data_IF_418237370097
#
_entry.id   IF_418237370097
#
_cell.length_a   1.000
_cell.length_b   1.000
_cell.length_c   1.000
_cell.angle_alpha   90.00
_cell.angle_beta   90.00
_cell.angle_gamma   90.00
#
_symmetry.space_group_name_H-M   'P 1'
#
loop_
_entity.id
_entity.type
_entity.pdbx_description
1 polymer ?
#
# COMPACT_ATOMS: atom_id res chain seq x y z
N UNK A 1 13.31 -2.16 -23.17
CA UNK A 1 12.01 -1.34 -24.18
C UNK A 1 12.28 -1.57 -25.72
N UNK A 2 11.14 -2.40 -26.36
CA UNK A 2 9.99 -3.04 -26.52
C UNK A 2 9.74 -4.36 -26.76
N UNK A 3 9.94 -5.24 -25.69
CA UNK A 3 10.26 -6.89 -26.64
C UNK A 3 9.00 -7.75 -25.16
N UNK A 4 8.55 -6.73 -24.31
CA UNK A 4 7.16 -7.74 -23.37
C UNK A 4 6.33 -7.80 -23.80
N UNK A 5 5.73 -7.03 -24.68
CA UNK A 5 4.31 -7.22 -25.13
C UNK A 5 3.79 -7.90 -26.77
N UNK A 6 5.02 -8.89 -26.53
CA UNK A 6 4.30 -9.73 -27.72
C UNK A 6 4.31 -11.07 -27.69
N UNK A 7 4.15 -11.76 -25.97
CA UNK A 7 4.10 -13.16 -25.91
C UNK A 7 2.76 -13.46 -24.97
N UNK A 8 1.98 -12.14 -25.53
CA UNK A 8 0.25 -13.01 -24.59
C UNK A 8 -0.67 -12.63 -25.58
N UNK A 9 -0.45 -12.25 -26.92
CA UNK A 9 -1.03 -11.80 -28.19
C UNK A 9 -1.14 -13.33 -29.43
N UNK A 10 -0.39 -14.58 -29.33
CA UNK A 10 0.17 -15.64 -30.27
C UNK A 10 -0.57 -16.81 -30.28
N UNK A 11 -1.43 -17.30 -29.16
CA UNK A 11 -1.88 -18.77 -28.95
C UNK A 11 -3.00 -19.11 -27.97
N UNK A 12 -4.03 -18.76 -28.77
CA UNK A 12 -5.55 -18.89 -29.05
C UNK A 12 -6.09 -18.36 -30.22
N UNK A 13 -6.79 -18.77 -31.04
CA UNK A 13 -7.01 -19.50 -31.29
C UNK A 13 -6.89 -20.74 -32.64
N UNK A 14 -6.44 -21.78 -32.52
CA UNK A 14 -7.12 -22.61 -33.66
C UNK A 14 -7.46 -24.01 -33.24
N UNK A 15 -8.79 -24.19 -33.50
CA UNK A 15 -9.54 -25.46 -33.37
C UNK A 15 -9.09 -26.22 -34.35
N UNK A 16 -9.32 -27.42 -34.30
CA UNK A 16 -9.64 -28.72 -35.01
C UNK A 16 -8.85 -28.70 -36.58
N UNK A 17 -8.21 -30.49 -36.19
CA UNK A 17 -8.91 -31.37 -36.86
C UNK A 17 -8.40 -32.74 -37.35
N UNK A 18 -8.79 -34.04 -37.17
CA UNK A 18 -8.22 -35.01 -37.87
C UNK A 18 -7.76 -36.51 -37.22
N UNK A 19 -8.76 -37.01 -36.35
CA UNK A 19 -8.64 -39.07 -36.62
C UNK A 19 -7.12 -39.58 -36.54
N UNK A 20 -6.76 -40.35 -35.59
CA UNK A 20 -6.86 -41.98 -34.98
C UNK A 20 -5.68 -42.28 -36.10
N UNK A 21 -4.83 -43.71 -35.60
CA UNK A 21 -5.19 -44.46 -34.14
C UNK A 21 -3.99 -45.21 -34.10
N UNK A 22 -3.48 -46.00 -32.67
CA UNK A 22 -2.83 -47.01 -32.52
C UNK A 22 -1.46 -46.53 -31.80
N UNK A 23 -0.81 -47.27 -30.79
CA UNK A 23 -1.51 -48.41 -29.88
C UNK A 23 -1.09 -48.50 -28.13
N UNK A 24 -1.98 -48.98 -27.69
CA UNK A 24 -2.03 -50.13 -26.58
C UNK A 24 -2.31 -51.13 -26.13
N UNK A 25 -2.24 -51.81 -25.72
CA UNK A 25 -2.94 -53.17 -25.82
C UNK A 25 -3.82 -53.36 -23.89
N UNK A 26 -4.85 -53.72 -24.49
CA UNK A 26 -5.93 -54.18 -22.91
C UNK A 26 -5.34 -54.37 -22.04
N UNK A 27 -5.30 -54.53 -20.53
CA UNK A 27 -4.99 -55.15 -19.37
C UNK A 27 -6.39 -54.85 -18.31
N UNK A 28 -7.14 -55.57 -18.58
CA UNK A 28 -8.55 -56.18 -17.91
C UNK A 28 -8.43 -56.55 -16.26
N UNK A 29 -8.78 -55.35 -15.64
CA UNK A 29 -8.73 -56.06 -14.06
C UNK A 29 -9.87 -55.63 -13.36
N UNK A 30 -11.33 -56.52 -13.28
CA UNK A 30 -11.82 -56.66 -12.45
C UNK A 30 -12.57 -55.48 -11.08
N UNK A 31 -13.48 -54.96 -10.48
CA UNK A 31 -13.69 -54.03 -9.79
C UNK A 31 -14.13 -54.37 -8.12
N UNK A 32 -13.34 -53.69 -7.43
CA UNK A 32 -13.97 -54.14 -5.77
C UNK A 32 -12.91 -53.31 -4.98
N UNK A 33 -12.79 -52.51 -4.57
CA UNK A 33 -14.15 -52.01 -3.67
C UNK A 33 -13.24 -50.71 -2.67
N UNK A 34 -13.98 -49.65 -2.89
CA UNK A 34 -13.38 -48.14 -2.01
C UNK A 34 -12.05 -47.58 -2.57
N UNK A 35 -11.99 -47.10 -3.89
CA UNK A 35 -10.56 -46.32 -4.50
C UNK A 35 -10.43 -44.50 -4.41
N UNK A 36 -10.79 -44.11 -2.83
CA UNK A 36 -10.67 -42.99 -2.31
C UNK A 36 -8.85 -43.00 -1.98
N UNK A 37 -8.17 -41.98 -2.30
CA UNK A 37 -7.05 -41.77 -1.72
C UNK A 37 -7.23 -41.02 -0.48
N UNK A 38 -6.64 -41.97 0.63
CA UNK A 38 -7.02 -41.58 2.08
C UNK A 38 -6.23 -39.57 2.61
N UNK A 39 -7.36 -39.13 2.73
CA UNK A 39 -6.89 -37.43 3.22
C UNK A 39 -5.32 -37.94 3.85
N UNK A 40 -4.80 -38.23 4.60
CA UNK A 40 -2.93 -38.42 5.49
C UNK A 40 -2.63 -38.46 4.04
N UNK A 41 -2.33 -39.53 3.02
CA UNK A 41 -1.90 -39.66 1.95
C UNK A 41 -1.58 -38.06 1.12
N UNK A 42 -2.89 -38.03 0.46
CA UNK A 42 -3.00 -36.55 0.05
C UNK A 42 -2.16 -34.93 0.68
N UNK A 43 -2.31 -34.74 2.22
CA UNK A 43 -1.88 -34.30 2.97
C UNK A 43 -0.05 -34.36 3.20
N UNK A 44 -0.05 -35.45 3.04
CA UNK A 44 1.46 -36.24 3.29
C UNK A 44 1.93 -35.81 1.69
N UNK A 45 1.79 -35.75 0.77
CA UNK A 45 1.99 -35.54 -0.66
C UNK A 45 2.22 -33.75 -0.92
N UNK A 46 1.07 -33.02 -0.31
CA UNK A 46 1.08 -31.73 -0.23
C UNK A 46 2.12 -31.27 1.04
N UNK A 47 2.64 -31.69 1.86
CA UNK A 47 3.50 -31.29 2.66
C UNK A 47 4.88 -31.50 2.03
N UNK A 48 5.31 -32.52 1.76
CA UNK A 48 6.20 -33.34 0.73
C UNK A 48 6.08 -31.79 -0.30
N UNK A 49 5.53 -31.53 -0.70
CA UNK A 49 5.38 -30.59 -1.94
C UNK A 49 6.13 -29.09 -1.49
N UNK A 50 5.21 -29.03 -0.23
CA UNK A 50 6.11 -27.78 0.39
C UNK A 50 7.02 -27.75 1.09
N UNK A 51 7.94 -28.60 1.71
CA UNK A 51 9.32 -28.79 2.18
C UNK A 51 10.22 -29.20 1.20
N UNK A 52 10.04 -29.38 -0.24
CA UNK A 52 10.60 -29.70 -1.13
C UNK A 52 10.57 -28.52 -1.82
N UNK A 53 9.72 -27.64 -1.92
CA UNK A 53 9.83 -26.25 -2.29
C UNK A 53 10.84 -25.27 -1.47
N UNK A 54 10.86 -25.47 0.19
CA UNK A 54 11.60 -24.79 0.90
C UNK A 54 12.90 -24.86 0.82
N UNK A 55 13.24 -25.91 0.33
CA UNK A 55 14.42 -26.66 0.29
C UNK A 55 15.25 -25.77 -0.90
N UNK A 56 14.28 -25.68 -1.92
CA UNK A 56 14.50 -25.00 -3.08
C UNK A 56 14.88 -23.59 -2.86
N UNK A 57 14.23 -22.69 -1.98
CA UNK A 57 14.63 -21.31 -1.64
C UNK A 57 15.60 -21.32 -0.78
N UNK A 58 15.79 -22.49 -0.18
CA UNK A 58 17.43 -22.16 0.62
C UNK A 58 18.45 -22.60 -0.84
N UNK A 59 18.38 -23.55 -1.46
CA UNK A 59 19.62 -23.30 -2.77
C UNK A 59 19.65 -22.52 -3.79
N UNK A 60 18.67 -21.62 -4.03
CA UNK A 60 18.59 -20.67 -4.41
C UNK A 60 18.95 -19.76 -3.95
N UNK A 61 18.76 -19.22 -2.82
CA UNK A 61 19.24 -18.05 -1.82
C UNK A 61 20.97 -18.01 -1.50
N UNK A 62 21.26 -19.60 -1.92
CA UNK A 62 22.82 -19.63 -1.45
C UNK A 62 23.76 -20.22 -2.42
N UNK A 63 23.20 -19.95 -3.86
CA UNK A 63 23.60 -20.04 -5.36
C UNK A 63 23.76 -18.71 -5.81
N UNK A 64 22.83 -17.63 -5.47
CA UNK A 64 22.41 -16.34 -6.07
C UNK A 64 23.08 -15.25 -5.25
N UNK A 65 24.19 -15.39 -4.45
CA UNK A 65 24.94 -14.73 -3.27
C UNK A 65 26.03 -14.65 -3.86
N UNK A 66 27.03 -16.19 -4.68
CA UNK A 66 28.07 -16.02 -4.78
C UNK A 66 28.26 -15.63 -6.53
N UNK A 67 28.65 -14.70 -6.97
CA UNK A 67 29.60 -14.88 -8.51
C UNK A 67 31.35 -14.80 -8.40
N UNK A 68 31.32 -16.40 -8.08
CA UNK A 68 32.78 -16.83 -8.34
C UNK A 68 33.06 -16.59 -9.46
N UNK A 69 33.75 -15.70 -10.29
CA UNK A 69 34.41 -15.59 -11.55
C UNK A 69 32.98 -15.25 -12.77
N UNK A 70 33.69 -13.67 -12.93
CA UNK A 70 32.23 -12.95 -13.66
C UNK A 70 32.67 -13.03 -15.52
N UNK A 71 32.97 -14.90 -15.92
CA UNK A 71 33.20 -15.15 -16.63
C UNK A 71 32.03 -15.26 -17.67
N UNK A 72 31.78 -15.04 -19.30
CA UNK A 72 30.62 -15.28 -20.04
C UNK A 72 29.85 -16.42 -20.42
N UNK A 73 31.01 -17.32 -20.18
CA UNK A 73 30.42 -18.97 -20.19
C UNK A 73 29.91 -19.18 -18.70
N UNK A 74 30.28 -18.61 -18.21
CA UNK A 74 29.61 -19.40 -16.01
C UNK A 74 28.26 -18.32 -16.20
N UNK A 75 28.09 -17.09 -17.32
CA UNK A 75 26.62 -16.65 -17.06
C UNK A 75 25.92 -17.03 -17.82
N UNK A 76 26.38 -17.84 -19.14
CA UNK A 76 25.36 -18.73 -20.21
C UNK A 76 25.18 -19.83 -19.52
N UNK A 77 26.19 -20.38 -18.90
CA UNK A 77 25.79 -21.99 -18.36
C UNK A 77 24.49 -22.00 -16.92
N UNK A 78 24.92 -20.63 -16.26
CA UNK A 78 23.75 -20.58 -15.18
C UNK A 78 22.22 -20.06 -15.48
N UNK A 79 22.36 -18.94 -16.95
CA UNK A 79 21.12 -19.01 -17.45
C UNK A 79 20.57 -20.57 -17.94
N UNK A 80 21.18 -21.22 -18.55
CA UNK A 80 20.82 -22.59 -19.08
C UNK A 80 20.48 -23.51 -18.01
N UNK A 81 21.42 -23.67 -16.90
CA UNK A 81 20.64 -24.04 -15.90
C UNK A 81 19.02 -23.84 -15.20
N UNK A 82 19.08 -22.79 -15.13
CA UNK A 82 17.94 -22.34 -14.39
C UNK A 82 16.75 -22.96 -15.62
N UNK A 83 16.98 -22.70 -17.05
CA UNK A 83 15.96 -22.80 -18.04
C UNK A 83 16.01 -24.00 -18.13
N UNK A 84 16.64 -25.20 -17.64
CA UNK A 84 16.69 -26.53 -18.11
C UNK A 84 15.80 -27.03 -16.31
N UNK A 85 16.13 -26.66 -15.24
CA UNK A 85 15.09 -26.65 -14.03
C UNK A 85 13.62 -26.00 -14.16
N UNK A 86 13.70 -24.84 -14.89
CA UNK A 86 12.35 -24.71 -15.03
C UNK A 86 11.42 -25.68 -15.84
N UNK A 87 11.84 -26.16 -16.93
CA UNK A 87 11.49 -27.12 -17.87
C UNK A 87 11.23 -28.45 -17.56
N UNK A 88 11.88 -28.63 -16.66
CA UNK A 88 11.77 -29.60 -15.81
C UNK A 88 10.71 -30.29 -14.93
N UNK A 89 10.74 -28.52 -13.86
CA UNK A 89 9.55 -28.60 -13.19
C UNK A 89 7.94 -28.36 -13.42
N UNK A 90 7.42 -27.78 -15.06
CA UNK A 90 6.29 -27.66 -15.67
C UNK A 90 6.44 -29.07 -16.16
N UNK A 91 7.57 -29.84 -16.90
CA UNK A 91 6.96 -31.06 -16.84
C UNK A 91 6.68 -32.09 -15.89
N UNK A 92 7.26 -31.82 -14.55
CA UNK A 92 6.49 -32.60 -13.68
C UNK A 92 5.24 -31.98 -13.01
N UNK A 93 5.37 -30.57 -13.04
CA UNK A 93 3.73 -30.27 -12.92
C UNK A 93 2.53 -30.74 -13.49
N UNK A 94 3.22 -30.86 -15.13
CA UNK A 94 2.21 -31.30 -16.14
C UNK A 94 1.83 -32.42 -15.88
N UNK A 95 2.53 -33.54 -15.66
CA UNK A 95 2.33 -34.96 -15.66
C UNK A 95 1.95 -35.35 -14.44
N UNK A 96 1.55 -34.18 -13.20
CA UNK A 96 0.85 -34.34 -11.73
C UNK A 96 -0.65 -33.85 -12.04
N UNK A 97 -0.47 -32.96 -12.76
CA UNK A 97 -1.90 -32.31 -13.73
C UNK A 97 -2.70 -33.36 -14.68
N UNK A 98 -2.14 -34.06 -14.92
CA UNK A 98 -2.60 -34.69 -16.29
C UNK A 98 -3.17 -35.99 -15.43
N UNK A 99 -2.16 -36.74 -14.25
CA UNK A 99 -2.80 -37.76 -13.07
C UNK A 99 -4.10 -37.46 -12.62
N UNK A 100 -4.01 -36.09 -12.67
CA UNK A 100 -5.20 -35.63 -11.29
C UNK A 100 -6.01 -35.17 -12.65
N UNK A 101 -6.73 -34.94 -13.88
CA UNK A 101 -7.51 -34.81 -14.68
C UNK A 101 -8.01 -36.42 -14.97
N UNK A 102 -7.37 -37.32 -14.96
CA UNK A 102 -7.64 -38.71 -15.35
C UNK A 102 -8.34 -39.48 -14.11
N UNK A 103 -8.43 -39.18 -12.91
CA UNK A 103 -8.69 -39.99 -11.94
C UNK A 103 -9.65 -39.07 -10.62
N UNK A 104 -9.96 -37.51 -11.09
CA UNK A 104 -11.36 -37.55 -10.28
C UNK A 104 -11.93 -36.08 -10.46
N UNK A 105 -13.42 -36.10 -11.48
CA UNK A 105 -14.33 -35.16 -10.99
C UNK A 105 -14.49 -34.70 -9.74
N UNK A 106 -13.32 -34.33 -8.90
CA UNK A 106 -13.41 -32.96 -8.18
C UNK A 106 -14.66 -31.99 -8.37
N UNK A 107 -15.72 -32.02 -7.43
CA UNK A 107 -16.91 -30.84 -7.82
C UNK A 107 -15.89 -29.44 -7.97
N UNK A 108 -16.53 -28.85 -9.11
CA UNK A 108 -15.85 -27.81 -9.28
C UNK A 108 -16.19 -26.65 -8.22
N UNK A 109 -17.08 -26.33 -7.60
CA UNK A 109 -17.28 -25.76 -6.16
C UNK A 109 -16.17 -25.61 -5.62
N UNK A 110 -15.92 -27.36 -4.68
CA UNK A 110 -14.61 -26.53 -3.71
C UNK A 110 -13.33 -26.04 -3.88
N UNK A 111 -12.76 -26.42 -5.11
CA UNK A 111 -12.16 -25.86 -5.85
C UNK A 111 -12.05 -24.03 -6.47
N UNK A 112 -13.34 -23.87 -6.37
CA UNK A 112 -13.56 -22.69 -6.23
C UNK A 112 -13.31 -21.58 -4.88
N UNK A 113 -13.83 -22.47 -3.58
CA UNK A 113 -13.64 -21.64 -2.65
C UNK A 113 -12.18 -21.94 -2.22
N UNK A 114 -11.50 -22.83 -2.17
CA UNK A 114 -9.79 -22.80 -2.26
C UNK A 114 -9.12 -21.27 -2.70
N UNK A 115 -9.33 -21.47 -4.26
CA UNK A 115 -8.78 -20.29 -5.08
C UNK A 115 -9.25 -19.01 -4.59
N UNK A 116 -10.67 -18.72 -4.19
CA UNK A 116 -11.04 -17.69 -3.76
C UNK A 116 -10.53 -17.32 -2.30
N UNK A 117 -10.58 -18.42 -1.57
CA UNK A 117 -9.19 -18.27 -0.26
C UNK A 117 -8.08 -17.23 -0.33
N UNK A 118 -7.50 -18.21 -1.92
CA UNK A 118 -5.83 -17.79 -2.36
C UNK A 118 -6.08 -16.08 -2.59
N UNK A 119 -7.00 -15.87 -3.56
CA UNK A 119 -7.43 -14.27 -4.05
C UNK A 119 -8.34 -13.30 -2.84
N UNK A 120 -8.52 -14.49 -2.09
CA UNK A 120 -9.50 -13.08 -0.85
C UNK A 120 -8.59 -13.38 0.63
N UNK A 121 -7.21 -13.44 0.74
CA UNK A 121 -5.89 -13.18 1.76
C UNK A 121 -6.04 -11.83 0.46
N UNK A 122 -6.43 -10.40 0.81
CA UNK A 122 -6.27 -9.07 -0.33
C UNK A 122 -4.94 -8.85 -0.05
N UNK A 123 -4.31 -8.35 -1.25
CA UNK A 123 -2.53 -8.15 -0.79
C UNK A 123 -2.74 -7.22 0.17
N UNK A 124 -1.31 -7.28 1.25
CA UNK A 124 -1.51 -6.63 2.20
C UNK A 124 -1.35 -5.35 1.58
N UNK A 125 -1.97 -4.28 2.06
CA UNK A 125 -1.58 -3.21 0.25
C UNK A 125 -2.86 -2.25 0.53
N UNK A 126 -3.10 -1.03 0.02
CA UNK A 126 -3.40 0.20 0.48
C UNK A 126 -2.96 1.39 0.63
N UNK A 127 -3.43 2.93 0.29
CA UNK A 127 -2.40 3.35 0.53
C UNK A 127 -2.80 3.82 1.80
N UNK A 128 -1.38 4.42 2.73
CA UNK A 128 -1.70 5.10 4.18
C UNK A 128 -1.92 6.54 3.95
N UNK A 129 -2.79 7.45 4.65
CA UNK A 129 -2.39 8.43 4.67
C UNK A 129 -3.16 8.92 5.94
N UNK A 130 -2.74 10.10 6.32
CA UNK A 130 -3.32 10.86 7.70
C UNK A 130 -4.85 11.57 6.94
N UNK A 131 -5.89 11.41 7.71
CA UNK A 131 -6.93 13.00 7.52
C UNK A 131 -6.89 13.62 8.92
N UNK A 132 -6.42 15.00 8.30
CA UNK A 132 -6.29 15.89 9.17
C UNK A 132 -7.00 16.53 9.70
N UNK A 133 -7.55 16.98 10.70
CA UNK A 133 -9.06 17.40 11.10
C UNK A 133 -10.25 16.99 11.41
N UNK A 134 -9.57 15.90 11.49
CA UNK A 134 -11.17 14.72 11.48
C UNK A 134 -10.14 12.89 12.34
N UNK A 135 -11.21 12.81 13.34
CA UNK A 135 -10.74 11.29 14.12
C UNK A 135 -11.34 10.40 13.20
N UNK A 136 -11.75 10.15 12.40
CA UNK A 136 -12.70 9.53 10.98
C UNK A 136 -11.63 9.33 10.08
N UNK A 137 -12.13 7.93 9.28
CA UNK A 137 -11.81 8.12 8.03
C UNK A 137 -13.15 8.11 6.71
N UNK A 138 -12.87 8.40 5.81
CA UNK A 138 -13.69 7.72 4.58
C UNK A 138 -14.52 6.38 4.88
N UNK A 139 -15.38 6.43 4.50
CA UNK A 139 -16.04 5.24 4.37
C UNK A 139 -15.69 4.60 3.26
N UNK A 140 -15.10 3.44 3.53
CA UNK A 140 -14.63 2.47 2.89
C UNK A 140 -13.33 2.13 2.79
N UNK A 141 -12.15 3.13 3.48
CA UNK A 141 -11.11 3.46 4.36
C UNK A 141 -10.93 3.26 5.88
N UNK A 142 -9.89 1.46 5.98
CA UNK A 142 -10.18 1.28 7.44
C UNK A 142 -9.24 2.20 8.25
N UNK A 143 -9.98 2.42 9.30
CA UNK A 143 -9.22 3.47 10.51
C UNK A 143 -7.95 3.13 11.19
N UNK A 144 -6.74 3.15 11.28
CA UNK A 144 -5.62 2.52 11.66
C UNK A 144 -5.26 2.95 13.19
N UNK A 145 -5.40 4.21 13.67
CA UNK A 145 -5.95 4.82 14.95
C UNK A 145 -6.00 5.78 14.74
N UNK A 146 -6.52 6.69 15.53
CA UNK A 146 -6.83 8.85 16.14
C UNK A 146 -6.03 9.33 16.81
N UNK A 147 -5.64 10.36 16.55
CA UNK A 147 -5.18 10.98 17.70
C UNK A 147 -4.72 12.43 17.56
N UNK A 148 -4.11 13.40 17.88
CA UNK A 148 -4.09 14.82 17.68
C UNK A 148 -2.42 15.41 16.62
N UNK A 149 -2.92 16.34 16.30
CA UNK A 149 -1.65 16.74 15.31
C UNK A 149 -1.01 17.29 16.44
N UNK A 150 0.27 17.34 15.94
CA UNK A 150 1.81 17.97 16.62
C UNK A 150 2.61 17.97 15.69
N UNK A 151 3.80 18.64 16.32
CA UNK A 151 5.12 19.02 15.67
C UNK A 151 6.00 19.92 16.44
N UNK A 152 7.29 20.21 15.66
CA UNK A 152 8.08 20.85 16.32
C UNK A 152 7.61 22.44 16.57
N UNK A 153 7.98 23.38 17.96
CA UNK A 153 7.31 24.46 18.18
C UNK A 153 7.67 26.23 17.32
N UNK A 154 6.52 26.40 16.72
CA UNK A 154 7.28 27.25 15.68
C UNK A 154 8.13 28.04 15.67
N UNK A 155 8.80 28.46 16.91
CA UNK A 155 9.69 29.11 17.16
C UNK A 155 11.04 28.95 17.04
N UNK A 156 11.20 27.36 17.20
CA UNK A 156 12.33 26.18 17.34
C UNK A 156 12.88 26.23 16.09
N UNK A 157 14.03 26.25 15.71
CA UNK A 157 14.61 26.08 14.68
C UNK A 157 15.90 24.79 14.29
N UNK A 158 15.07 23.70 14.96
CA UNK A 158 15.57 22.65 14.90
C UNK A 158 14.30 21.59 15.19
N UNK A 159 14.74 20.39 15.09
CA UNK A 159 13.43 19.12 15.43
C UNK A 159 12.88 17.93 13.99
N UNK A 160 11.79 17.82 14.10
CA UNK A 160 11.11 17.47 13.14
C UNK A 160 10.64 18.14 12.24
N UNK A 161 10.17 18.24 10.95
CA UNK A 161 9.77 18.92 9.78
C UNK A 161 8.33 18.80 9.63
N UNK A 162 8.26 17.72 10.02
CA UNK A 162 6.68 16.93 9.15
C UNK A 162 5.99 17.31 10.59
N UNK A 163 4.65 17.39 10.19
CA UNK A 163 3.77 17.07 11.32
C UNK A 163 3.32 15.34 11.57
N UNK A 164 3.04 15.25 12.72
CA UNK A 164 2.70 13.90 13.41
C UNK A 164 1.27 13.65 14.01
N UNK A 165 0.50 12.39 13.40
CA UNK A 165 -0.50 12.30 14.37
C UNK A 165 -0.36 11.76 15.47
N UNK A 166 -0.43 12.18 16.80
CA UNK A 166 0.34 11.53 17.64
C UNK A 166 -1.02 10.90 18.75
N UNK A 167 -0.74 9.44 18.56
CA UNK A 167 -1.81 8.78 19.69
C UNK A 167 -2.01 9.22 20.86
N UNK A 168 -3.45 9.24 21.43
CA UNK A 168 -3.82 9.93 22.84
C UNK A 168 -3.07 8.78 23.90
N UNK A 169 -2.88 7.64 23.69
CA UNK A 169 -1.97 6.91 24.81
C UNK A 169 -0.47 6.53 24.43
N UNK A 170 0.64 7.27 24.38
CA UNK A 170 1.38 6.55 24.60
C UNK A 170 2.23 5.64 25.17
N UNK A 171 2.84 4.66 25.08
CA UNK A 171 3.43 3.63 25.46
C UNK A 171 4.57 4.05 25.63
N UNK A 172 5.87 4.00 26.75
CA UNK A 172 6.79 4.41 27.52
C UNK A 172 7.63 2.75 27.75
N UNK A 173 9.06 2.74 27.41
CA UNK A 173 9.60 1.95 27.97
C UNK A 173 10.59 2.22 28.66
N UNK A 174 11.86 2.73 28.71
CA UNK A 174 12.97 2.93 29.26
C UNK A 174 13.03 4.39 29.65
N UNK A 175 12.85 4.71 30.56
CA UNK A 175 12.38 6.44 30.37
C UNK A 175 13.20 6.83 31.52
N UNK A 176 14.12 7.98 30.91
CA UNK A 176 15.00 8.94 32.02
C UNK A 176 14.00 9.96 32.45
N UNK A 177 13.96 10.52 33.58
CA UNK A 177 12.95 11.58 34.49
C UNK A 177 13.71 13.01 33.87
N UNK A 178 14.73 12.87 34.18
CA UNK A 178 15.78 14.19 34.07
C UNK A 178 15.03 15.03 32.63
N UNK A 179 15.07 16.44 32.93
CA UNK A 179 15.22 17.41 31.76
C UNK A 179 16.32 17.47 30.96
N UNK A 180 16.28 17.56 29.63
CA UNK A 180 17.88 17.30 28.75
C UNK A 180 17.42 18.78 27.84
N UNK A 181 18.57 19.63 27.56
CA UNK A 181 18.44 20.78 26.67
C UNK A 181 19.08 20.43 25.55
N UNK A 182 19.26 19.38 24.76
CA UNK A 182 19.27 18.92 23.47
C UNK A 182 18.60 18.14 22.83
N UNK A 183 17.24 17.25 23.34
CA UNK A 183 16.56 17.03 23.00
C UNK A 183 15.92 17.53 21.94
N UNK A 184 15.02 16.65 21.20
CA UNK A 184 14.11 17.01 19.97
C UNK A 184 12.85 17.16 20.68
N UNK A 185 11.87 18.43 20.82
CA UNK A 185 11.08 18.52 21.84
C UNK A 185 9.45 18.35 20.66
N UNK A 186 8.30 17.77 20.79
CA UNK A 186 7.23 17.85 20.12
C UNK A 186 6.57 18.56 21.00
N UNK A 187 5.30 19.26 20.46
CA UNK A 187 4.16 19.97 21.02
C UNK A 187 3.11 19.43 20.20
N UNK A 188 1.49 19.88 21.18
CA UNK A 188 0.88 20.09 20.45
C UNK A 188 0.15 21.02 19.00
N UNK A 189 -0.58 20.81 17.98
CA UNK A 189 -0.48 21.76 16.82
C UNK A 189 -1.71 22.40 17.03
N UNK A 190 -1.73 23.66 16.40
CA UNK A 190 -3.31 24.42 16.53
C UNK A 190 -3.32 25.04 15.50
N UNK A 191 -4.85 24.86 15.86
CA UNK A 191 -5.46 26.30 14.13
C UNK A 191 -5.15 27.48 13.89
N UNK A 192 -4.76 28.10 13.21
CA UNK A 192 -4.37 29.58 13.18
C UNK A 192 -5.44 30.65 12.22
N UNK A 193 -6.44 29.67 12.55
CA UNK A 193 -8.16 30.05 11.82
C UNK A 193 -8.69 31.63 11.89
N UNK A 194 -8.20 32.27 12.87
CA UNK A 194 -8.63 33.46 13.18
C UNK A 194 -9.56 34.52 12.21
N UNK A 195 -9.15 34.70 11.02
CA UNK A 195 -9.22 34.82 9.79
C UNK A 195 -10.05 34.15 8.36
N UNK A 196 -10.08 32.38 8.72
CA UNK A 196 -10.85 31.50 7.58
C UNK A 196 -12.09 31.62 8.53
N UNK A 197 -13.09 31.73 7.71
CA UNK A 197 -15.06 31.88 7.74
C UNK A 197 -15.34 30.66 8.50
N UNK A 198 -14.64 29.88 7.77
CA UNK A 198 -15.34 28.02 8.12
C UNK A 198 -14.26 27.52 9.02
N UNK A 199 -13.27 27.81 9.36
CA UNK A 199 -12.93 27.25 10.65
C UNK A 199 -12.21 28.20 11.72
N UNK A 200 -13.01 29.55 11.68
CA UNK A 200 -12.84 30.46 12.82
C UNK A 200 -13.06 29.87 14.37
N UNK A 201 -14.10 29.12 14.14
CA UNK A 201 -14.35 28.67 15.57
C UNK A 201 -13.23 27.84 16.26
N UNK A 202 -12.48 27.32 15.52
CA UNK A 202 -11.42 26.03 15.90
C UNK A 202 -10.08 27.02 15.97
N UNK A 203 -10.02 28.07 15.77
CA UNK A 203 -9.17 28.84 16.20
C UNK A 203 -8.45 28.47 17.39
N UNK A 204 -7.01 28.53 17.92
CA UNK A 204 -6.10 28.16 18.78
C UNK A 204 -6.60 26.44 19.82
N UNK A 205 -6.99 25.92 19.00
CA UNK A 205 -7.53 24.64 19.37
C UNK A 205 -6.62 23.72 18.51
N UNK A 206 -6.51 22.36 19.51
CA UNK A 206 -5.41 21.24 18.79
C UNK A 206 -6.40 20.54 17.40
N UNK A 207 -6.02 20.16 16.17
CA UNK A 207 -6.99 19.39 15.30
C UNK A 207 -6.83 18.13 15.30
N UNK A 208 -7.44 17.60 15.40
CA UNK A 208 -7.92 15.72 15.40
C UNK A 208 -7.14 15.52 14.35
N UNK A 209 -6.99 14.43 14.60
CA UNK A 209 -6.10 13.34 13.32
C UNK A 209 -6.66 11.82 13.45
N UNK A 210 -6.90 11.14 12.28
CA UNK A 210 -6.89 9.84 11.91
C UNK A 210 -5.71 9.34 11.32
N UNK A 211 -5.45 8.31 10.88
CA UNK A 211 -4.47 7.64 10.23
C UNK A 211 -5.56 6.31 9.83
N UNK A 212 -5.63 6.32 8.46
CA UNK A 212 -6.41 5.47 7.36
C UNK A 212 -5.92 5.01 6.33
N UNK A 213 -5.80 3.65 6.10
CA UNK A 213 -5.54 2.73 4.77
C UNK A 213 -6.65 2.82 4.05
N UNK A 214 -6.14 2.96 2.89
CA UNK A 214 -7.32 2.68 1.93
C UNK A 214 -7.52 1.45 1.54
N UNK A 215 -8.57 0.54 0.87
CA UNK A 215 -8.50 -0.52 0.35
C UNK A 215 -8.04 -1.20 -0.31
N UNK A 216 -7.07 -2.52 -0.19
CA UNK A 216 -6.01 -3.05 -0.59
C UNK A 216 -5.90 -2.74 -1.97
N UNK A 217 -6.75 -2.66 -2.76
CA UNK A 217 -6.58 -2.37 -4.75
C UNK A 217 -6.06 -0.84 -4.52
N UNK A 218 -5.75 0.00 -3.77
CA UNK A 218 -6.12 1.48 -4.32
C UNK A 218 -4.63 1.97 -3.01
N UNK A 219 -3.96 1.26 -3.93
CA UNK A 219 -2.30 1.33 -3.30
C UNK A 219 -1.54 2.76 -3.22
N UNK A 220 -1.71 3.55 -3.98
CA UNK A 220 -1.11 4.79 -4.14
C UNK A 220 -2.09 6.25 -3.28
N UNK A 221 -1.19 7.10 -3.10
CA UNK A 221 -2.22 8.40 -2.18
C UNK A 221 -1.76 9.56 -3.55
N UNK A 222 -2.13 10.53 -3.41
CA UNK A 222 -1.75 11.98 -3.87
C UNK A 222 -2.49 12.41 -2.75
N UNK A 223 -2.00 13.82 -2.33
CA UNK A 223 -1.87 15.29 -2.41
C UNK A 223 -1.77 16.10 -3.36
N UNK A 224 -3.54 16.46 -3.96
CA UNK A 224 -3.61 17.21 -5.06
C UNK A 224 -3.62 18.94 -4.63
N UNK A 225 -2.95 19.34 -4.16
CA UNK A 225 -3.23 20.88 -4.00
C UNK A 225 -3.45 21.91 -4.93
N UNK A 226 -4.41 23.18 -4.49
CA UNK A 226 -5.20 23.91 -5.01
C UNK A 226 -5.94 22.99 -5.86
N UNK A 227 -7.01 22.31 -5.63
CA UNK A 227 -7.94 21.51 -6.04
C UNK A 227 -8.96 20.73 -5.05
N UNK A 228 -10.05 21.04 -5.35
CA UNK A 228 -11.41 19.99 -4.00
C UNK A 228 -11.50 18.76 -4.58
N UNK A 229 -11.06 18.06 -5.84
CA UNK A 229 -11.42 16.75 -6.56
C UNK A 229 -10.11 16.14 -6.87
N UNK A 230 -10.34 15.02 -7.35
CA UNK A 230 -9.09 14.49 -7.64
C UNK A 230 -9.00 14.35 -9.24
N UNK A 231 -7.51 14.29 -9.49
CA UNK A 231 -7.46 14.26 -10.81
C UNK A 231 -8.17 13.79 -12.61
N UNK A 232 -8.67 12.93 -11.76
CA UNK A 232 -9.82 11.86 -12.52
C UNK A 232 -10.73 11.08 -12.19
N UNK A 233 -12.01 10.14 -12.82
CA UNK A 233 -12.40 9.45 -12.07
C UNK A 233 -12.00 8.14 -11.86
N UNK A 234 -10.84 8.00 -12.09
CA UNK A 234 -10.44 6.55 -11.47
C UNK A 234 -9.70 6.65 -9.95
N UNK A 235 -9.32 8.34 -9.85
CA UNK A 235 -9.15 8.39 -8.60
C UNK A 235 -10.14 7.99 -7.32
N UNK A 236 -10.06 7.18 -6.70
CA UNK A 236 -11.41 8.12 -5.37
C UNK A 236 -10.77 9.28 -4.44
N UNK A 237 -11.70 10.22 -4.27
CA UNK A 237 -11.41 11.36 -3.11
C UNK A 237 -11.55 10.46 -1.94
N UNK A 238 -10.77 10.91 -1.06
CA UNK A 238 -10.31 10.13 0.51
C UNK A 238 -11.54 11.51 1.23
N UNK A 239 -11.01 12.52 1.49
CA UNK A 239 -11.62 13.65 1.59
C UNK A 239 -10.92 15.02 1.21
N UNK A 240 -11.42 16.68 0.73
CA UNK A 240 -10.96 17.79 0.46
C UNK A 240 -10.89 18.85 1.72
N UNK A 241 -10.08 20.16 1.46
CA UNK A 241 -10.67 21.34 2.10
C UNK A 241 -9.45 22.36 1.98
N UNK A 242 -8.53 22.73 2.71
CA UNK A 242 -7.72 23.66 2.47
C UNK A 242 -5.81 22.62 2.66
N UNK A 243 -5.38 23.66 1.90
CA UNK A 243 -3.84 23.53 2.09
C UNK A 243 -3.11 24.10 3.04
N UNK A 244 -2.69 23.94 4.69
CA UNK A 244 -2.27 24.03 5.40
C UNK A 244 -0.50 24.23 5.75
N UNK A 245 0.21 24.93 6.35
CA UNK A 245 1.27 24.71 6.71
C UNK A 245 1.55 25.89 7.54
N UNK A 246 3.14 25.94 8.25
CA UNK A 246 3.23 27.16 9.18
C UNK A 246 3.40 28.03 8.63
N UNK A 247 3.08 29.39 9.22
CA UNK A 247 3.48 30.68 8.57
C UNK A 247 5.04 30.98 8.14
N UNK A 248 4.75 31.43 7.20
CA UNK A 248 5.91 32.20 5.92
C UNK A 248 7.13 32.88 6.91
N UNK A 249 6.72 33.97 7.71
CA UNK A 249 7.40 34.48 9.14
C UNK A 249 8.60 33.32 9.48
N UNK A 250 7.40 32.35 10.05
CA UNK A 250 8.56 31.27 11.04
C UNK A 250 9.59 30.77 10.69
N UNK A 251 10.60 30.75 11.01
CA UNK A 251 11.94 30.41 11.24
C UNK A 251 11.90 28.35 10.81
N UNK A 252 11.09 28.01 11.07
CA UNK A 252 10.80 26.47 10.94
C UNK A 252 9.47 26.26 10.18
N UNK A 253 10.20 25.49 8.96
CA UNK A 253 9.12 25.16 7.72
C UNK A 253 8.71 23.93 8.69
N UNK A 254 7.18 23.60 7.80
CA UNK A 254 6.78 22.29 8.36
C UNK A 254 6.32 22.05 6.50
N UNK A 255 5.58 20.52 6.61
CA UNK A 255 4.98 19.84 5.40
C UNK A 255 3.97 20.82 5.21
N UNK A 256 3.21 20.63 3.86
CA UNK A 256 2.28 21.06 3.07
C UNK A 256 1.34 19.68 3.41
N UNK A 257 0.11 19.95 4.06
CA UNK A 257 -0.84 19.43 4.53
C UNK A 257 -2.20 19.47 3.91
N UNK A 258 -2.92 18.86 3.34
CA UNK A 258 -4.52 18.90 3.45
C UNK A 258 -5.36 18.56 5.11
N UNK A 259 -6.05 20.15 4.99
CA UNK A 259 -6.68 20.04 6.70
C UNK A 259 -8.27 19.98 5.73
N UNK A 260 -9.20 19.02 6.61
CA UNK A 260 -10.37 19.15 6.33
C UNK A 260 -11.41 20.00 5.59
N UNK A 261 -12.18 20.49 5.36
CA UNK A 261 -13.27 21.79 5.26
C UNK A 261 -13.98 21.46 7.00
N UNK A 262 -14.26 20.37 7.21
CA UNK A 262 -15.48 19.90 7.75
C UNK A 262 -14.55 19.55 9.19
N UNK A 263 -13.27 20.90 9.77
CA UNK A 263 -11.94 20.39 10.32
C UNK A 263 -12.83 20.56 11.92
N UNK A 264 -12.00 19.73 12.65
CA UNK A 264 -12.59 19.26 14.57
C UNK A 264 -11.27 19.40 15.01
N UNK A 265 -11.40 19.76 16.35
CA UNK A 265 -10.56 20.17 17.58
C UNK A 265 -10.33 18.97 18.16
N UNK A 266 -9.73 18.48 19.25
CA UNK A 266 -9.77 17.57 20.00
C UNK A 266 -10.20 18.60 21.61
N UNK A 267 -11.34 17.54 21.49
CA UNK A 267 -11.93 18.22 23.53
C UNK A 267 -10.83 18.98 24.05
N UNK A 268 -11.03 20.18 24.42
CA UNK A 268 -10.37 20.03 25.88
C UNK A 268 -9.28 21.03 25.69
N UNK A 269 -9.01 21.03 24.31
CA UNK A 269 -7.88 21.60 23.54
C UNK A 269 -7.96 23.19 22.94
N UNK A 270 -8.02 23.98 24.19
CA UNK A 270 -8.35 25.95 23.71
C UNK A 270 -6.80 26.67 24.29
N UNK A 271 -7.07 28.04 23.38
CA UNK A 271 -5.82 28.80 23.58
C UNK A 271 -4.81 28.62 23.56
N UNK A 272 -3.62 29.39 22.55
CA UNK A 272 -2.54 29.55 22.34
C UNK A 272 -1.66 28.94 23.42
N UNK A 273 -1.17 28.01 22.44
CA UNK A 273 0.00 26.87 23.30
C UNK A 273 1.64 27.07 22.80
N UNK A 274 1.30 27.85 21.61
CA UNK A 274 2.71 28.19 20.48
C UNK A 274 3.17 27.11 20.29
N UNK A 275 2.53 25.65 20.07
CA UNK A 275 3.12 24.78 19.18
C UNK A 275 3.41 24.78 18.35
N UNK A 276 3.13 23.46 17.09
CA UNK A 276 2.96 23.52 16.04
C UNK A 276 1.79 24.31 15.24
N UNK A 277 1.99 25.07 14.23
CA UNK A 277 0.77 25.69 13.93
C UNK A 277 0.36 25.33 12.59
N UNK A 278 -0.85 25.76 12.29
CA UNK A 278 -1.50 25.66 11.16
C UNK A 278 -2.21 26.50 10.64
N UNK A 279 -1.37 27.22 8.91
CA UNK A 279 -2.36 28.38 8.95
C UNK A 279 -2.28 28.21 7.42
N UNK A 280 -3.39 28.83 6.51
CA UNK A 280 -3.79 28.93 5.42
C UNK A 280 -3.02 29.27 4.50
N UNK A 281 -3.01 28.33 3.41
CA UNK A 281 -2.00 28.35 2.40
C UNK A 281 -2.29 29.83 1.05
N UNK A 282 -1.91 30.72 1.00
CA UNK A 282 -2.26 31.70 0.33
C UNK A 282 -1.27 31.33 -1.28
N UNK A 283 -2.02 31.67 -2.23
CA UNK A 283 -1.44 31.70 -3.93
C UNK A 283 -0.63 33.23 -3.71
N UNK A 284 1.03 32.96 -4.42
CA UNK A 284 1.43 34.45 -4.42
C UNK A 284 1.60 33.78 -5.84
N UNK A 285 1.13 34.78 -7.10
CA UNK A 285 0.98 34.69 -8.68
C UNK A 285 1.62 36.09 -9.34
N UNK A 286 2.03 35.83 -9.94
CA UNK A 286 3.25 36.58 -10.71
C UNK A 286 3.86 36.69 -12.22
N UNK A 287 4.30 37.63 -12.47
CA UNK A 287 4.34 37.29 -14.35
C UNK A 287 5.50 36.88 -14.20
N UNK A 288 6.17 35.22 -14.13
CA UNK A 288 7.03 34.57 -13.82
C UNK A 288 6.80 33.73 -13.24
N UNK A 289 5.90 33.16 -12.35
CA UNK A 289 5.62 32.29 -11.81
C UNK A 289 4.70 31.75 -11.85
N UNK A 290 3.42 31.42 -10.50
CA UNK A 290 2.46 30.96 -10.97
C UNK A 290 1.63 31.86 -11.70
N UNK A 291 1.02 31.38 -12.44
CA UNK A 291 0.61 32.54 -13.21
C UNK A 291 -1.08 33.24 -12.32
N UNK A 292 -1.00 34.01 -13.19
CA UNK A 292 -1.97 35.14 -12.58
C UNK A 292 -3.57 34.26 -13.36
N UNK A 293 -5.10 34.62 -13.07
CA UNK A 293 -5.94 34.24 -13.44
C UNK A 293 -7.06 33.32 -13.07
N UNK A 294 -6.31 31.60 -13.19
CA UNK A 294 -6.44 30.70 -12.68
C UNK A 294 -6.28 30.80 -11.30
N UNK A 295 -5.61 31.29 -10.42
CA UNK A 295 -4.64 31.60 -9.59
C UNK A 295 -4.75 33.10 -8.55
N UNK A 296 -5.48 33.76 -7.79
CA UNK A 296 -5.78 35.01 -7.59
C UNK A 296 -4.96 35.35 -6.38
N UNK A 297 -3.84 36.17 -6.53
CA UNK A 297 -2.90 36.36 -5.52
C UNK A 297 -3.88 36.85 -3.96
N UNK A 298 -3.34 35.94 -2.88
CA UNK A 298 -3.42 35.97 -1.80
C UNK A 298 -5.03 35.20 -1.21
N UNK A 299 -5.44 34.35 -2.68
CA UNK A 299 -6.06 33.41 -1.88
C UNK A 299 -5.53 32.23 -1.41
N UNK A 300 -6.57 31.52 -0.85
CA UNK A 300 -6.48 30.47 0.18
C UNK A 300 -6.45 29.25 -0.89
N UNK A 301 -5.60 28.36 -1.10
CA UNK A 301 -5.73 26.91 -1.84
C UNK A 301 -6.47 26.25 -0.94
N UNK A 302 -7.00 25.38 -1.63
CA UNK A 302 -7.97 24.10 -1.54
C UNK A 302 -7.23 23.00 -2.12
N UNK A 303 -7.40 21.71 -1.30
CA UNK A 303 -7.00 20.67 -1.18
C UNK A 303 -7.28 19.41 -1.74
N UNK A 304 -7.57 17.93 -1.92
CA UNK A 304 -8.19 16.96 -1.89
C UNK A 304 -6.54 15.56 -1.74
N UNK A 305 -7.02 14.80 -0.93
CA UNK A 305 -6.25 13.70 -0.88
C UNK A 305 -6.99 12.40 -1.23
N UNK A 306 -6.23 11.94 -2.37
CA UNK A 306 -6.99 10.83 -3.43
C UNK A 306 -6.60 9.28 -2.99
N UNK A 307 -6.99 8.36 -3.41
CA UNK A 307 -6.52 7.08 -3.71
C UNK A 307 -6.64 6.39 -4.85
N UNK A 308 -5.78 5.61 -5.38
CA UNK A 308 -6.15 4.67 -6.46
C UNK A 308 -5.29 3.62 -6.69
#
# INVERSE_FOLDING_TARGET
MAAFHLLFCLFSPLLFSVVSPSTLASVTISPDETGEPNLEDLVTDFRKELADLKEIIALLQNRIIKPEDGSETGRQQHAQDVRDFVAKYLLQNRRSALSLTNSSAASSEDLNSYLLTYHTNPPSGGAVYTHWGRDDCVNGSELVYTGMATGAHYAHTGGGVNYLCLPHEPIYSDIETSAHGSRSLLYSAEYETSTAPHLQSLHDQTPSCAVCRAPPNRPTKLLFPGRNECPSSKWRLEYKGYLMSSCYTHKTRTDFVCMDEDGEAVPGTTGSQDGALFYMVEARCSAGGIQCGPYVNGYELTCAVCTI
#
